data_IF_707981288683
#
_entry.id   IF_707981288683
#
_cell.length_a   1.000
_cell.length_b   1.000
_cell.length_c   1.000
_cell.angle_alpha   90.00
_cell.angle_beta   90.00
_cell.angle_gamma   90.00
#
_symmetry.space_group_name_H-M   'P 1'
#
loop_
_entity.id
_entity.type
_entity.pdbx_description
1 polymer ?
#
# COMPACT_ATOMS: atom_id res chain seq x y z
N UNK A 1 -0.45 9.16 71.21
CA UNK A 1 -1.14 8.47 69.85
C UNK A 1 -0.17 8.53 69.00
N UNK A 2 -0.17 7.17 68.67
CA UNK A 2 1.48 6.47 67.71
C UNK A 2 0.67 6.71 65.95
N UNK A 3 1.40 7.83 66.61
CA UNK A 3 1.72 7.86 64.54
C UNK A 3 2.46 7.02 63.53
N UNK A 4 3.32 6.36 64.29
CA UNK A 4 4.78 5.85 63.64
C UNK A 4 4.09 4.80 63.09
N UNK A 5 2.83 4.00 63.13
CA UNK A 5 2.52 2.78 62.13
C UNK A 5 2.01 3.06 60.87
N UNK A 6 1.52 4.42 60.26
CA UNK A 6 0.69 4.62 59.65
C UNK A 6 1.84 5.04 58.09
N UNK A 7 2.72 5.62 58.91
CA UNK A 7 4.00 5.98 57.60
C UNK A 7 4.63 4.75 57.02
N UNK A 8 4.73 3.86 57.36
CA UNK A 8 5.06 2.72 55.98
C UNK A 8 3.93 2.29 55.06
N UNK A 9 2.76 2.37 55.63
CA UNK A 9 1.82 1.82 54.67
C UNK A 9 1.07 3.13 53.94
N UNK A 10 1.49 4.22 53.90
CA UNK A 10 1.25 5.19 53.27
C UNK A 10 1.91 5.23 51.91
N UNK A 11 3.56 5.15 52.55
CA UNK A 11 4.80 5.05 52.10
C UNK A 11 4.55 3.72 50.52
N UNK A 12 3.82 2.62 51.00
CA UNK A 12 3.84 1.17 50.26
C UNK A 12 2.63 1.66 49.23
N UNK A 13 1.63 2.33 49.68
CA UNK A 13 0.57 2.52 49.13
C UNK A 13 0.87 3.46 47.96
N UNK A 14 1.85 4.53 48.17
CA UNK A 14 2.38 5.80 47.09
C UNK A 14 2.73 5.25 46.05
N UNK A 15 3.82 4.78 46.26
CA UNK A 15 5.07 3.70 45.44
C UNK A 15 3.38 2.40 44.68
N UNK A 16 3.33 1.92 45.05
CA UNK A 16 1.87 1.04 44.39
C UNK A 16 1.32 2.28 43.54
N UNK A 17 1.00 2.94 43.93
CA UNK A 17 -0.14 3.95 42.99
C UNK A 17 0.72 4.55 41.90
N UNK A 18 2.45 4.85 42.00
CA UNK A 18 3.16 5.78 41.11
C UNK A 18 3.43 4.83 40.16
N UNK A 19 3.15 3.20 40.46
CA UNK A 19 4.30 2.36 39.86
C UNK A 19 2.98 2.01 38.63
N UNK A 20 1.63 1.84 39.26
CA UNK A 20 0.34 1.80 38.50
C UNK A 20 0.07 2.76 37.41
N UNK A 21 0.01 4.03 38.17
CA UNK A 21 0.02 5.50 36.95
C UNK A 21 1.23 5.42 36.13
N UNK A 22 2.40 4.94 36.21
CA UNK A 22 3.77 5.21 35.07
C UNK A 22 3.33 4.11 33.98
N UNK A 23 3.05 2.22 34.71
CA UNK A 23 2.60 1.74 33.73
C UNK A 23 1.81 2.24 32.85
N UNK A 24 0.49 2.56 33.14
CA UNK A 24 -0.84 3.03 32.39
C UNK A 24 -0.59 4.34 31.37
N UNK A 25 0.52 4.91 32.01
CA UNK A 25 1.03 5.83 30.72
C UNK A 25 1.53 5.37 29.55
N UNK A 26 2.95 4.50 29.88
CA UNK A 26 3.75 3.72 29.47
C UNK A 26 2.15 2.98 28.00
N UNK A 27 1.74 2.07 28.72
CA UNK A 27 0.72 1.48 27.64
C UNK A 27 -0.04 2.34 27.31
N UNK A 28 -0.64 3.39 27.42
CA UNK A 28 -1.67 4.66 26.63
C UNK A 28 -0.65 5.38 25.38
N UNK A 29 0.65 5.09 25.84
CA UNK A 29 1.64 5.63 24.80
C UNK A 29 1.80 4.79 23.67
N UNK A 30 1.63 3.61 23.61
CA UNK A 30 1.68 2.72 23.16
C UNK A 30 0.86 1.92 22.21
N UNK A 31 -0.73 2.22 22.84
CA UNK A 31 -1.81 2.06 22.28
C UNK A 31 -2.19 2.94 21.73
N UNK A 32 -1.91 4.35 22.10
CA UNK A 32 -3.02 5.31 21.54
C UNK A 32 -1.99 6.38 20.73
N UNK A 33 -0.79 6.23 20.26
CA UNK A 33 0.16 7.13 19.47
C UNK A 33 1.09 6.19 19.04
N UNK A 34 2.28 5.97 19.36
CA UNK A 34 3.12 5.48 18.60
C UNK A 34 3.50 4.27 17.49
N UNK A 35 2.07 3.45 17.87
CA UNK A 35 1.99 2.42 17.18
C UNK A 35 1.11 2.71 15.82
N UNK A 36 0.05 2.62 16.14
CA UNK A 36 -0.85 3.59 15.13
C UNK A 36 0.17 4.68 13.63
N UNK A 37 0.81 5.29 14.43
CA UNK A 37 1.80 6.70 13.35
C UNK A 37 2.74 5.65 12.62
N UNK A 38 3.31 4.56 13.60
CA UNK A 38 4.38 3.95 12.70
C UNK A 38 3.78 2.99 11.59
N UNK A 39 2.51 2.49 11.75
CA UNK A 39 2.12 1.13 11.10
C UNK A 39 1.49 1.96 9.92
N UNK A 40 1.00 3.35 9.60
CA UNK A 40 0.79 4.72 8.66
C UNK A 40 1.13 3.92 8.22
N UNK A 41 2.61 4.87 8.33
CA UNK A 41 3.44 5.39 7.48
C UNK A 41 4.35 4.35 6.81
N UNK A 42 4.29 2.90 7.39
CA UNK A 42 4.90 1.91 6.77
C UNK A 42 3.83 1.30 5.24
N UNK A 43 2.64 1.63 5.57
CA UNK A 43 1.51 0.94 4.72
C UNK A 43 1.66 2.07 3.47
N UNK A 44 1.94 3.31 3.68
CA UNK A 44 1.77 4.21 2.78
C UNK A 44 3.15 3.60 1.71
N UNK A 45 4.01 3.62 2.39
CA UNK A 45 5.43 3.30 1.70
C UNK A 45 5.23 1.83 0.61
N UNK A 46 4.73 1.06 1.54
CA UNK A 46 4.08 -0.50 0.55
C UNK A 46 3.55 -0.26 -0.30
N UNK A 47 2.06 0.43 -0.41
CA UNK A 47 1.49 0.69 -1.18
C UNK A 47 2.27 1.73 -2.52
N UNK A 48 2.73 2.69 -2.22
CA UNK A 48 3.77 3.04 -3.40
C UNK A 48 4.71 2.44 -4.00
N UNK A 49 5.10 1.75 -3.42
CA UNK A 49 6.15 0.47 -4.10
C UNK A 49 5.62 -0.29 -5.08
N UNK A 50 4.70 -0.70 -4.16
CA UNK A 50 3.36 -1.78 -4.95
C UNK A 50 2.99 -1.05 -6.15
N UNK A 51 2.63 0.00 -6.38
CA UNK A 51 2.18 1.03 -7.53
C UNK A 51 3.45 1.60 -8.71
N UNK A 52 4.35 1.40 -7.97
CA UNK A 52 5.74 1.69 -8.82
C UNK A 52 6.06 0.70 -9.46
N UNK A 53 6.17 -1.00 -8.96
CA UNK A 53 6.46 -1.80 -9.75
C UNK A 53 5.05 -2.29 -10.74
N UNK A 54 4.00 -1.72 -10.16
CA UNK A 54 3.40 -2.19 -11.58
C UNK A 54 3.50 -0.93 -12.76
N UNK A 55 3.47 0.59 -12.31
CA UNK A 55 4.09 0.88 -13.78
C UNK A 55 4.82 1.06 -13.74
N UNK A 56 6.16 0.71 -13.77
CA UNK A 56 7.52 -0.20 -14.41
C UNK A 56 7.33 -1.45 -14.97
N UNK A 57 6.39 -1.70 -14.87
CA UNK A 57 5.81 -3.06 -15.73
C UNK A 57 5.38 -2.77 -17.08
N UNK A 58 4.78 -1.80 -16.58
CA UNK A 58 3.45 -1.45 -17.59
C UNK A 58 4.63 -0.92 -18.71
N UNK A 59 5.31 0.34 -18.50
CA UNK A 59 6.64 0.97 -18.76
C UNK A 59 7.65 0.75 -19.94
N UNK A 60 8.21 -0.73 -19.09
CA UNK A 60 8.88 -2.15 -19.42
C UNK A 60 8.51 -3.15 -20.48
N UNK A 61 7.12 -2.96 -20.59
CA UNK A 61 6.12 -4.12 -21.74
C UNK A 61 6.08 -3.36 -22.91
N UNK A 62 6.27 -1.83 -23.31
CA UNK A 62 6.37 -1.60 -23.93
C UNK A 62 7.51 -2.02 -25.13
N UNK A 63 6.96 -2.21 -26.28
CA UNK A 63 8.05 -3.22 -27.11
C UNK A 63 8.50 -2.18 -28.32
N UNK A 64 10.00 -2.54 -28.17
CA UNK A 64 10.88 -1.14 -29.04
C UNK A 64 10.95 -1.19 -30.92
N UNK A 65 9.85 -2.14 -31.41
CA UNK A 65 9.70 -2.14 -32.81
C UNK A 65 8.39 -1.73 -33.26
N UNK A 66 8.65 -1.20 -34.44
CA UNK A 66 8.36 -0.96 -35.25
C UNK A 66 6.88 -1.44 -36.31
N UNK A 67 6.67 -2.78 -35.96
CA UNK A 67 5.91 -4.18 -36.55
C UNK A 67 4.36 -4.14 -35.24
N UNK A 68 3.47 -4.51 -35.95
CA UNK A 68 2.28 -4.71 -35.23
C UNK A 68 2.80 -6.03 -34.20
N UNK A 69 2.36 -5.48 -32.73
CA UNK A 69 2.52 -6.05 -31.51
C UNK A 69 1.56 -7.20 -31.33
N UNK A 70 1.42 -8.57 -30.38
CA UNK A 70 0.50 -8.47 -29.48
C UNK A 70 1.18 -9.40 -28.38
N UNK A 71 1.90 -8.72 -27.49
CA UNK A 71 2.76 -8.78 -26.27
C UNK A 71 1.83 -9.03 -25.01
N UNK A 72 2.23 -9.82 -24.17
CA UNK A 72 2.43 -10.09 -23.11
C UNK A 72 3.50 -10.26 -22.17
N UNK A 73 3.13 -8.87 -20.92
CA UNK A 73 3.75 -8.93 -20.11
C UNK A 73 2.98 -9.58 -18.46
N UNK A 74 3.89 -10.34 -17.34
CA UNK A 74 3.43 -9.99 -16.13
C UNK A 74 4.40 -10.04 -15.43
N UNK A 75 3.52 -9.54 -14.16
CA UNK A 75 4.05 -9.62 -12.91
C UNK A 75 3.64 -9.80 -12.10
N UNK A 76 4.56 -10.36 -10.52
CA UNK A 76 4.24 -10.67 -9.34
C UNK A 76 3.83 -9.55 -8.60
N UNK A 77 2.87 -9.30 -8.29
CA UNK A 77 2.30 -8.01 -7.10
C UNK A 77 2.00 -9.21 -6.29
N UNK A 78 2.16 -8.53 -4.55
CA UNK A 78 1.55 -9.08 -3.26
C UNK A 78 0.07 -9.27 -3.38
N UNK A 79 -0.03 -10.65 -2.91
CA UNK A 79 -2.12 -10.60 -2.86
C UNK A 79 -2.49 -9.31 -1.93
N UNK A 80 -1.72 -9.42 -0.95
CA UNK A 80 -2.70 -8.46 -0.11
C UNK A 80 -1.40 -7.32 0.72
N UNK A 81 -2.27 -6.15 1.00
CA UNK A 81 -0.81 -5.35 1.76
C UNK A 81 -1.66 -5.47 2.73
N UNK A 82 -1.12 -5.26 3.83
CA UNK A 82 -1.55 -5.34 5.38
C UNK A 82 -2.02 -6.67 5.95
N UNK A 83 -2.83 -7.94 5.16
CA UNK A 83 -3.54 -8.82 5.02
C UNK A 83 -4.52 -8.25 4.66
N UNK A 84 -5.17 -7.52 3.82
CA UNK A 84 -6.14 -7.30 2.71
C UNK A 84 -5.72 -7.21 1.89
N UNK A 85 -7.07 -7.28 0.40
CA UNK A 85 -6.99 -7.43 -0.78
C UNK A 85 -7.14 -5.73 -1.06
N UNK A 86 -6.77 -5.72 -2.66
CA UNK A 86 -6.32 -4.29 -3.03
C UNK A 86 -6.80 -4.35 -4.54
N UNK A 87 -6.76 -3.07 -5.15
CA UNK A 87 -7.14 -2.99 -6.54
C UNK A 87 -5.91 -2.40 -7.37
N UNK A 88 -5.76 -2.56 -8.21
CA UNK A 88 -4.91 -1.56 -9.13
C UNK A 88 -6.28 -0.67 -10.04
N UNK A 89 -6.84 0.43 -10.36
CA UNK A 89 -7.10 0.86 -11.45
C UNK A 89 -6.62 1.77 -12.47
N UNK A 90 -6.72 1.86 -13.54
CA UNK A 90 -6.09 2.72 -14.50
C UNK A 90 -7.26 3.59 -15.13
N UNK A 91 -7.28 4.74 -14.79
CA UNK A 91 -7.97 5.81 -15.16
C UNK A 91 -7.22 7.18 -16.04
N UNK A 92 -7.26 7.85 -17.48
CA UNK A 92 -6.85 8.64 -17.68
C UNK A 92 -5.60 9.39 -17.40
N UNK A 93 -4.93 8.05 -17.69
CA UNK A 93 -4.03 8.34 -18.13
C UNK A 93 -2.59 8.25 -16.37
N UNK A 94 -3.62 7.74 -15.44
CA UNK A 94 -3.12 7.15 -14.23
C UNK A 94 -3.44 6.23 -13.19
N UNK A 95 -2.45 5.38 -12.77
CA UNK A 95 -2.63 4.13 -12.02
C UNK A 95 -2.98 4.46 -10.98
N UNK A 96 -3.86 4.31 -9.87
CA UNK A 96 -4.79 4.30 -8.45
C UNK A 96 -4.77 2.86 -8.22
N UNK A 97 -3.81 3.07 -6.82
CA UNK A 97 -4.42 1.86 -5.62
C UNK A 97 -5.29 2.40 -5.01
N UNK A 98 -6.16 1.62 -4.78
CA UNK A 98 -7.40 1.63 -3.85
C UNK A 98 -7.49 0.16 -2.65
N UNK A 99 -7.19 0.76 -1.82
CA UNK A 99 -6.82 -0.21 -0.59
C UNK A 99 -8.45 -0.26 0.49
N UNK A 100 -8.73 -0.77 1.39
CA UNK A 100 -9.52 -0.61 2.52
C UNK A 100 -9.74 0.04 3.48
N UNK A 101 -8.12 -0.07 3.52
CA UNK A 101 -7.65 1.73 4.56
C UNK A 101 -7.18 2.63 3.33
N UNK A 102 -8.07 3.48 3.54
CA UNK A 102 -7.70 5.12 2.23
C UNK A 102 -6.26 5.24 3.03
N UNK A 103 -6.17 4.96 4.09
CA UNK A 103 -4.22 5.47 4.16
C UNK A 103 -3.11 5.15 3.49
N UNK A 104 -3.63 3.63 2.81
CA UNK A 104 -2.68 3.02 2.37
C UNK A 104 -3.21 3.78 0.52
N UNK A 105 -3.98 3.98 0.26
CA UNK A 105 -4.33 4.34 -1.09
C UNK A 105 -3.17 5.18 -2.01
N UNK A 106 -2.90 4.67 -3.29
CA UNK A 106 -1.75 5.56 -3.83
C UNK A 106 -2.04 5.98 -5.06
N UNK A 107 -1.39 6.68 -5.90
CA UNK A 107 -1.69 6.77 -7.50
C UNK A 107 0.02 7.61 -7.75
N UNK A 108 0.19 7.12 -9.37
CA UNK A 108 0.86 7.67 -10.19
C UNK A 108 0.87 7.80 -11.53
N UNK A 109 1.38 8.94 -11.95
CA UNK A 109 1.05 8.99 -13.73
C UNK A 109 1.96 7.67 -14.25
N UNK A 110 0.95 7.38 -15.39
CA UNK A 110 2.01 6.70 -16.32
C UNK A 110 2.55 7.63 -17.26
N UNK A 111 3.70 7.07 -17.80
CA UNK A 111 4.70 7.67 -18.97
C UNK A 111 4.42 6.76 -20.37
N UNK A 112 3.72 6.94 -21.12
CA UNK A 112 3.02 6.13 -22.02
C UNK A 112 3.19 7.39 -23.60
N UNK A 113 3.91 6.48 -24.69
CA UNK A 113 4.40 7.26 -25.74
C UNK A 113 2.99 7.67 -26.34
N UNK A 114 3.21 8.77 -27.51
CA UNK A 114 1.99 8.88 -28.07
C UNK A 114 1.15 7.92 -28.85
N UNK A 115 2.14 7.41 -29.31
CA UNK A 115 1.45 6.07 -30.19
C UNK A 115 0.69 5.10 -29.04
N UNK A 116 0.52 4.64 -27.63
CA UNK A 116 0.09 4.04 -26.69
C UNK A 116 -0.99 4.54 -26.21
N UNK A 117 -2.54 3.82 -26.51
CA UNK A 117 -3.60 4.26 -25.72
C UNK A 117 -3.73 3.08 -24.70
N UNK A 118 -3.87 3.61 -23.79
CA UNK A 118 -4.17 2.45 -22.60
C UNK A 118 -6.03 2.99 -22.15
N UNK A 119 -6.64 1.32 -22.02
CA UNK A 119 -7.90 1.30 -21.78
C UNK A 119 -8.11 1.49 -20.38
N UNK A 120 -9.17 1.88 -19.79
CA UNK A 120 -9.27 1.78 -18.15
C UNK A 120 -9.65 0.24 -18.22
N UNK A 121 -9.40 0.02 -17.32
CA UNK A 121 -9.39 -1.02 -16.38
C UNK A 121 -8.98 -1.50 -14.91
N UNK A 122 -9.52 -2.20 -14.50
CA UNK A 122 -9.37 -2.42 -12.89
C UNK A 122 -8.42 -3.96 -12.93
N UNK A 123 -7.35 -4.38 -12.24
CA UNK A 123 -6.72 -5.32 -11.79
C UNK A 123 -7.39 -5.57 -10.18
N UNK A 124 -7.58 -7.31 -9.92
CA UNK A 124 -7.52 -7.25 -8.24
C UNK A 124 -6.33 -8.06 -7.72
N UNK A 125 -6.09 -7.71 -6.94
CA UNK A 125 -4.79 -8.33 -6.28
C UNK A 125 -5.45 -9.64 -5.86
N UNK A 126 -4.16 -11.03 -5.50
CA UNK A 126 -4.89 -12.42 -5.83
C UNK A 126 -4.43 -12.74 -6.88
N UNK A 127 -5.22 -12.25 -8.44
CA UNK A 127 -4.49 -12.70 -9.10
C UNK A 127 -3.35 -12.41 -10.19
N UNK A 128 -3.08 -12.58 -10.96
CA UNK A 128 -1.79 -12.43 -12.03
C UNK A 128 -2.08 -10.99 -12.49
N UNK A 129 -1.09 -10.31 -11.85
CA UNK A 129 -1.21 -9.06 -13.01
C UNK A 129 -0.46 -9.09 -14.36
N UNK A 130 -1.69 -8.66 -15.23
CA UNK A 130 -0.82 -9.15 -16.86
C UNK A 130 -1.08 -7.90 -17.56
N UNK A 131 -0.01 -7.04 -17.95
CA UNK A 131 0.20 -6.16 -19.31
C UNK A 131 0.06 -6.51 -20.49
N UNK A 132 -1.19 -6.12 -21.52
CA UNK A 132 -1.16 -6.82 -22.61
C UNK A 132 -0.96 -5.33 -23.38
N UNK A 133 -0.16 -5.85 -24.89
CA UNK A 133 -0.13 -4.08 -25.65
C UNK A 133 -0.38 -5.12 -27.11
N UNK A 134 -0.97 -4.15 -27.70
CA UNK A 134 -1.90 -5.55 -29.20
C UNK A 134 -1.74 -3.39 -30.33
N UNK A 135 -1.58 -4.61 -31.70
CA UNK A 135 -1.82 -3.21 -32.25
C UNK A 135 -0.79 -2.58 -33.28
N UNK A 136 -0.84 -2.12 -34.50
CA UNK A 136 0.14 -1.44 -35.26
C UNK A 136 1.00 -0.44 -34.05
N UNK A 137 2.11 0.03 -34.75
CA UNK A 137 3.46 0.69 -34.35
C UNK A 137 2.43 2.11 -34.01
N UNK A 138 2.14 2.63 -34.63
CA UNK A 138 1.49 3.68 -34.60
C UNK A 138 0.28 4.37 -34.17
N UNK A 139 -0.58 3.12 -33.68
CA UNK A 139 -1.54 3.05 -32.60
C UNK A 139 -2.06 1.24 -31.88
N UNK A 140 -0.96 1.50 -30.77
CA UNK A 140 -1.00 0.14 -29.96
C UNK A 140 -1.85 0.79 -28.72
N UNK A 141 -2.95 -0.38 -28.68
CA UNK A 141 -3.94 -0.51 -27.09
C UNK A 141 -2.83 -1.05 -26.27
N UNK A 142 -2.53 -0.31 -25.08
CA UNK A 142 -2.34 -1.34 -23.43
C UNK A 142 -3.84 -1.45 -23.14
N UNK A 143 -3.78 -2.91 -22.21
CA UNK A 143 -4.88 -3.50 -21.37
C UNK A 143 -4.60 -3.96 -20.57
N UNK A 144 -4.64 -3.38 -19.01
CA UNK A 144 -4.33 -4.06 -17.72
C UNK A 144 -5.70 -5.24 -17.49
N UNK A 145 -5.13 -6.06 -16.99
CA UNK A 145 -6.28 -7.52 -16.61
C UNK A 145 -5.27 -8.39 -15.83
N UNK A 146 -6.62 -9.43 -15.20
CA UNK A 146 -5.88 -10.79 -15.00
C UNK A 146 -5.77 -11.96 -16.23
N UNK A 147 -5.15 -12.83 -15.92
CA UNK A 147 -5.33 -13.97 -17.05
C UNK A 147 -6.66 -14.77 -16.71
N UNK A 148 -7.84 -14.55 -17.81
CA UNK A 148 -8.63 -15.39 -17.31
C UNK A 148 -7.99 -17.20 -17.94
#
# INVERSE_FOLDING_TARGET
MDNRAVSPVVGKLLVAGLTVLYVSSVAGLFVGGLVPEYRTATGEELGERVLATAAGQVETAQPATDDAVDTRSRAELPATIRGEQYDIRYSNGTLLLDHPDDALDARTRLSLPPSVTARNGTWHSGSQFVVRITGPAENRTLTLGAKR
#
